data_IF_316182603811
#
_entry.id   IF_316182603811
#
_cell.length_a   1.000
_cell.length_b   1.000
_cell.length_c   1.000
_cell.angle_alpha   90.00
_cell.angle_beta   90.00
_cell.angle_gamma   90.00
#
_symmetry.space_group_name_H-M   'P 1'
#
loop_
_entity.id
_entity.type
_entity.pdbx_description
1 polymer ?
#
# COMPACT_ATOMS: atom_id res chain seq x y z
N UNK A 1 1.54 26.67 -17.56
CA UNK A 1 2.16 25.14 -16.81
C UNK A 1 2.31 26.01 -15.60
N UNK A 2 1.90 25.16 -14.66
CA UNK A 2 2.16 25.27 -13.12
C UNK A 2 3.80 24.81 -12.77
N UNK A 3 4.92 25.67 -12.25
CA UNK A 3 6.08 25.13 -12.11
C UNK A 3 6.12 24.43 -10.67
N UNK A 4 6.11 23.33 -10.61
CA UNK A 4 6.17 22.39 -9.34
C UNK A 4 7.53 22.33 -8.48
N UNK A 5 8.10 23.08 -9.50
CA UNK A 5 9.63 22.95 -9.08
C UNK A 5 9.90 24.07 -7.48
N UNK A 6 10.59 23.26 -6.88
CA UNK A 6 11.29 24.62 -5.98
C UNK A 6 13.46 24.41 -5.47
N UNK A 7 13.47 25.30 -5.20
CA UNK A 7 15.25 25.57 -4.94
C UNK A 7 15.19 25.40 -3.57
N UNK A 8 15.70 24.00 -3.36
CA UNK A 8 16.51 23.78 -2.60
C UNK A 8 17.91 24.30 -2.09
N UNK A 9 18.26 25.33 -0.82
CA UNK A 9 19.36 26.09 -0.54
C UNK A 9 19.95 25.97 0.90
N UNK A 10 21.37 25.09 0.63
CA UNK A 10 21.56 24.45 1.72
C UNK A 10 23.19 24.73 1.68
N UNK A 11 23.85 25.60 2.60
CA UNK A 11 25.82 25.69 2.96
C UNK A 11 26.40 26.10 1.09
N UNK A 12 25.55 27.25 0.92
CA UNK A 12 26.01 27.95 -0.63
C UNK A 12 25.69 27.19 -1.94
N UNK A 13 25.30 25.95 -1.54
CA UNK A 13 24.27 25.10 -2.77
C UNK A 13 22.72 25.22 -2.99
N UNK A 14 22.62 25.34 -4.19
CA UNK A 14 21.52 25.20 -4.59
C UNK A 14 21.18 24.04 -6.02
N UNK A 15 20.06 23.51 -5.12
CA UNK A 15 19.56 22.43 -6.10
C UNK A 15 17.93 22.45 -6.73
N UNK A 16 17.39 21.87 -7.65
CA UNK A 16 16.03 22.04 -8.05
C UNK A 16 15.67 20.61 -7.42
N UNK A 17 14.00 20.34 -7.29
CA UNK A 17 13.43 19.50 -6.85
C UNK A 17 11.91 19.69 -6.76
N UNK A 18 11.39 19.04 -6.22
CA UNK A 18 9.63 19.18 -6.01
C UNK A 18 9.20 17.84 -5.35
N UNK A 19 8.03 18.68 -4.53
CA UNK A 19 7.12 18.04 -3.53
C UNK A 19 6.64 16.85 -4.13
N UNK A 20 5.99 16.13 -3.43
CA UNK A 20 5.58 15.14 -3.83
C UNK A 20 4.61 14.59 -2.38
N UNK A 21 3.34 14.02 -2.70
CA UNK A 21 2.18 13.61 -1.70
C UNK A 21 1.51 12.30 -2.10
N UNK A 22 1.37 11.42 -1.18
CA UNK A 22 0.40 10.23 -1.47
C UNK A 22 -0.14 9.78 -0.23
N UNK A 23 -1.28 9.51 0.13
CA UNK A 23 -2.05 8.85 0.77
C UNK A 23 -1.64 7.57 1.42
N UNK A 24 -0.43 6.84 1.00
CA UNK A 24 -0.21 5.50 0.89
C UNK A 24 1.41 5.39 1.54
N UNK A 25 2.23 6.38 0.38
CA UNK A 25 3.70 6.77 0.88
C UNK A 25 3.93 8.16 1.46
N UNK A 26 2.80 9.42 1.90
CA UNK A 26 3.43 10.25 2.16
C UNK A 26 3.88 11.13 1.70
N UNK A 27 4.79 12.39 2.88
CA UNK A 27 5.22 13.45 1.96
C UNK A 27 6.74 14.00 1.80
N UNK A 28 7.23 14.09 0.98
CA UNK A 28 8.64 14.19 0.54
C UNK A 28 8.96 15.60 -0.45
N UNK A 29 10.27 15.92 0.00
CA UNK A 29 10.78 16.78 -1.37
C UNK A 29 11.74 15.55 -1.57
N UNK A 30 11.78 15.43 -3.45
CA UNK A 30 13.18 14.83 -4.02
C UNK A 30 14.10 16.06 -5.05
N UNK A 31 15.25 15.98 -4.96
CA UNK A 31 15.98 16.55 -5.27
C UNK A 31 15.99 15.84 -6.77
N UNK A 32 16.46 16.94 -7.82
CA UNK A 32 16.66 16.76 -9.39
C UNK A 32 18.11 15.70 -8.81
N UNK A 33 18.83 15.00 -9.88
CA UNK A 33 19.60 14.51 -9.80
C UNK A 33 21.16 15.20 -10.14
N UNK A 34 21.76 15.02 -8.72
CA UNK A 34 23.04 15.96 -8.79
C UNK A 34 24.64 15.40 -8.59
N UNK A 35 25.41 15.90 -9.18
CA UNK A 35 26.98 15.51 -8.67
C UNK A 35 27.48 15.94 -7.54
N UNK A 36 26.91 17.31 -6.83
CA UNK A 36 26.91 18.03 -5.66
C UNK A 36 26.54 16.83 -4.19
N UNK A 37 27.33 16.34 -3.34
CA UNK A 37 27.51 15.85 -2.15
C UNK A 37 26.81 17.11 -1.34
N UNK A 38 25.84 17.14 -1.15
CA UNK A 38 24.94 18.02 0.13
C UNK A 38 25.45 18.05 1.66
N UNK A 39 26.31 17.10 2.19
CA UNK A 39 26.90 16.70 3.31
C UNK A 39 25.58 16.71 4.62
N UNK A 40 25.31 15.52 5.08
CA UNK A 40 24.25 15.80 5.25
C UNK A 40 23.84 14.25 6.76
N UNK A 41 23.32 15.18 7.98
CA UNK A 41 22.82 14.33 8.94
C UNK A 41 21.41 13.18 8.60
N UNK A 42 21.51 12.43 9.32
CA UNK A 42 20.20 11.59 9.78
C UNK A 42 19.37 12.65 10.26
N UNK A 43 18.30 13.52 9.64
CA UNK A 43 16.87 14.39 10.22
C UNK A 43 17.36 15.63 10.04
N UNK A 44 16.21 16.35 9.19
CA UNK A 44 16.97 17.80 8.89
C UNK A 44 15.19 18.38 9.41
N UNK A 45 15.32 19.95 9.46
CA UNK A 45 14.45 20.59 9.13
C UNK A 45 14.18 21.48 7.69
N UNK A 46 13.00 21.81 7.25
CA UNK A 46 13.08 22.58 5.80
C UNK A 46 12.27 23.51 6.20
N UNK A 47 12.53 24.75 6.04
CA UNK A 47 11.63 25.73 6.27
C UNK A 47 11.26 26.29 4.80
N UNK A 48 10.07 26.60 4.00
CA UNK A 48 9.33 26.59 2.85
C UNK A 48 9.10 27.80 3.03
N UNK A 49 9.30 28.71 1.82
CA UNK A 49 8.91 30.28 1.21
C UNK A 49 9.03 30.18 0.12
N UNK A 50 7.60 30.18 -0.89
CA UNK A 50 7.38 30.51 -2.06
C UNK A 50 7.97 29.23 -2.71
N UNK A 51 8.87 29.24 -3.75
CA UNK A 51 9.28 28.33 -4.55
C UNK A 51 11.17 28.04 -3.72
N UNK A 52 10.88 28.43 -2.45
CA UNK A 52 12.65 28.54 -1.82
C UNK A 52 12.47 27.40 -0.51
N UNK A 53 12.99 26.49 -0.78
CA UNK A 53 13.51 25.37 0.25
C UNK A 53 14.91 25.65 1.33
N UNK A 54 14.89 26.07 2.55
CA UNK A 54 15.70 26.25 2.86
C UNK A 54 16.13 24.90 4.47
N UNK A 55 17.23 24.55 4.69
CA UNK A 55 17.34 23.37 5.67
C UNK A 55 17.73 24.21 6.91
N UNK A 56 17.38 24.09 7.62
CA UNK A 56 17.75 24.41 9.12
C UNK A 56 17.86 23.30 10.33
N UNK A 57 18.97 23.89 10.84
CA UNK A 57 19.70 23.16 11.97
C UNK A 57 19.10 23.17 13.31
N UNK A 58 17.77 22.73 13.53
CA UNK A 58 17.18 22.85 14.33
C UNK A 58 16.94 21.34 15.27
N UNK A 59 16.64 21.22 16.21
CA UNK A 59 16.69 20.28 17.10
C UNK A 59 15.35 19.47 17.63
N UNK A 60 14.50 20.11 16.68
CA UNK A 60 13.21 19.41 15.75
C UNK A 60 13.90 18.61 14.83
N UNK A 61 12.80 17.57 14.96
CA UNK A 61 13.14 16.54 13.75
C UNK A 61 12.17 16.30 12.41
N UNK A 62 11.59 17.34 11.43
CA UNK A 62 10.28 16.82 11.08
C UNK A 62 10.96 16.41 9.82
N UNK A 63 11.67 16.10 9.30
CA UNK A 63 12.32 15.69 7.80
C UNK A 63 13.15 14.36 7.71
N UNK A 64 12.82 12.80 7.61
CA UNK A 64 14.58 12.00 8.03
C UNK A 64 14.97 12.08 5.97
N UNK A 65 16.15 11.84 5.93
CA UNK A 65 16.84 11.85 4.52
C UNK A 65 17.81 10.50 4.15
N UNK A 66 17.40 10.66 2.64
CA UNK A 66 17.55 9.63 1.94
C UNK A 66 18.87 9.72 0.97
N UNK A 67 19.77 8.72 0.74
CA UNK A 67 19.86 8.66 -0.70
C UNK A 67 20.16 7.79 -1.61
N UNK A 68 19.59 8.25 -2.73
CA UNK A 68 20.53 7.27 -3.77
C UNK A 68 21.55 7.54 -4.65
N UNK A 69 22.44 6.64 -5.04
CA UNK A 69 23.57 7.13 -5.43
C UNK A 69 23.72 6.23 -6.85
N UNK A 70 23.52 7.02 -7.84
CA UNK A 70 24.10 6.08 -9.03
C UNK A 70 24.97 6.77 -10.26
N UNK A 71 25.65 6.05 -10.78
CA UNK A 71 26.84 6.70 -12.02
C UNK A 71 26.90 8.03 -11.18
N UNK A 72 27.52 8.08 -10.66
CA UNK A 72 28.47 9.42 -9.93
C UNK A 72 27.01 10.62 -9.57
N UNK A 73 25.67 10.54 -9.53
CA UNK A 73 24.49 11.08 -9.86
C UNK A 73 24.56 10.96 -8.51
N UNK A 74 23.70 11.54 -7.92
CA UNK A 74 23.30 11.88 -6.48
C UNK A 74 21.46 12.50 -6.38
N UNK A 75 20.76 11.42 -5.92
CA UNK A 75 19.29 12.22 -5.45
C UNK A 75 18.86 11.95 -4.34
N UNK A 76 18.74 13.00 -3.61
CA UNK A 76 17.88 13.61 -2.23
C UNK A 76 16.85 13.29 -1.90
N UNK A 77 16.04 12.70 -0.94
CA UNK A 77 14.46 12.67 -0.54
C UNK A 77 14.50 12.98 0.53
N UNK A 78 13.60 14.12 1.00
CA UNK A 78 12.99 14.83 2.29
C UNK A 78 11.89 13.70 2.57
N UNK A 79 11.95 13.18 3.81
CA UNK A 79 10.60 12.42 3.94
C UNK A 79 9.82 12.87 5.44
N UNK A 80 8.99 13.53 5.22
CA UNK A 80 8.14 14.28 6.37
C UNK A 80 7.44 13.18 7.66
N UNK A 81 7.89 13.69 8.79
CA UNK A 81 7.81 12.28 9.70
C UNK A 81 6.57 13.10 10.75
N UNK A 82 6.10 14.31 10.70
CA UNK A 82 4.96 13.88 11.47
C UNK A 82 3.83 15.16 10.49
N UNK A 83 3.23 14.40 10.27
CA UNK A 83 1.69 14.52 9.55
C UNK A 83 1.07 15.83 9.57
N UNK A 84 1.13 17.14 11.02
CA UNK A 84 0.59 18.22 11.08
C UNK A 84 1.08 19.12 10.75
N UNK A 85 2.55 19.50 10.10
CA UNK A 85 3.33 20.06 9.32
C UNK A 85 3.20 20.43 7.85
N UNK A 86 2.05 20.18 7.13
CA UNK A 86 2.08 19.80 6.01
C UNK A 86 1.93 21.39 5.24
N UNK A 87 3.01 21.70 3.89
CA UNK A 87 2.65 22.87 4.37
C UNK A 87 2.16 23.12 3.25
N UNK A 88 1.21 24.30 2.87
CA UNK A 88 -0.12 24.92 1.83
C UNK A 88 0.40 25.17 0.53
N UNK A 89 1.50 24.24 -0.16
CA UNK A 89 1.99 24.64 -1.42
C UNK A 89 1.86 23.17 -2.48
N UNK A 90 1.84 23.09 -3.89
CA UNK A 90 1.52 22.68 -4.85
C UNK A 90 2.60 21.07 -4.54
N UNK A 91 2.35 20.11 -5.07
CA UNK A 91 2.86 19.48 -4.98
C UNK A 91 2.15 17.90 -5.95
N UNK A 92 3.10 17.00 -6.44
CA UNK A 92 2.63 15.69 -7.22
C UNK A 92 2.33 14.54 -6.75
N UNK A 93 1.71 14.07 -7.42
CA UNK A 93 1.47 12.43 -7.06
C UNK A 93 2.71 11.48 -7.15
N UNK A 94 2.78 10.26 -6.56
CA UNK A 94 3.55 9.40 -7.27
C UNK A 94 3.44 9.02 -8.67
N UNK A 95 2.19 8.74 -8.81
CA UNK A 95 2.21 8.40 -10.15
C UNK A 95 2.45 9.34 -11.42
N UNK A 96 2.89 10.83 -10.91
CA UNK A 96 3.61 11.75 -11.66
C UNK A 96 4.91 11.66 -12.00
N UNK A 97 5.77 10.97 -10.77
CA UNK A 97 7.33 10.63 -10.75
C UNK A 97 7.92 10.51 -11.59
N UNK A 98 7.51 10.06 -12.96
CA UNK A 98 8.25 9.71 -14.07
C UNK A 98 7.84 10.60 -15.45
N UNK A 99 6.77 11.84 -15.19
CA UNK A 99 6.50 12.23 -15.85
C UNK A 99 6.98 14.06 -15.59
N UNK A 100 7.22 13.91 -14.17
CA UNK A 100 7.80 15.55 -13.37
C UNK A 100 8.66 15.56 -13.75
N UNK A 101 9.85 15.19 -14.73
CA UNK A 101 11.36 15.42 -15.17
C UNK A 101 12.01 15.41 -14.06
N UNK A 102 11.86 15.34 -13.10
CA UNK A 102 13.44 14.98 -12.09
C UNK A 102 14.14 13.89 -12.82
N UNK A 103 13.95 13.18 -13.46
CA UNK A 103 14.84 12.55 -14.12
C UNK A 103 15.41 11.36 -13.24
N UNK A 104 14.57 10.77 -12.68
CA UNK A 104 14.40 9.33 -12.32
C UNK A 104 13.33 8.10 -12.96
N UNK A 105 14.22 7.11 -13.25
CA UNK A 105 13.29 6.28 -13.96
C UNK A 105 12.73 5.41 -12.76
N UNK A 106 11.83 4.68 -13.75
CA UNK A 106 10.82 3.85 -12.68
C UNK A 106 11.49 2.88 -11.64
N UNK A 107 12.99 2.30 -12.24
CA UNK A 107 13.72 1.52 -11.27
C UNK A 107 14.10 2.24 -10.43
N UNK A 108 15.26 3.68 -10.46
CA UNK A 108 15.46 4.00 -9.90
C UNK A 108 14.75 4.81 -8.39
N UNK A 109 13.48 5.07 -8.62
CA UNK A 109 12.15 5.63 -7.94
C UNK A 109 12.12 4.05 -6.52
N UNK A 110 11.87 2.94 -7.04
CA UNK A 110 11.52 2.09 -7.10
C UNK A 110 12.83 1.71 -5.64
N UNK A 111 14.02 1.47 -6.43
CA UNK A 111 15.33 1.20 -5.69
C UNK A 111 15.40 2.32 -4.63
N UNK A 112 15.15 3.07 -4.39
CA UNK A 112 14.98 4.78 -3.81
C UNK A 112 13.68 4.34 -2.96
N UNK A 113 12.70 3.77 -2.65
CA UNK A 113 11.92 3.78 -2.31
C UNK A 113 11.86 2.65 -0.97
N UNK A 114 12.83 1.29 -1.56
CA UNK A 114 13.24 0.62 -1.38
C UNK A 114 14.45 0.46 -0.11
N UNK A 115 15.29 1.39 -0.01
CA UNK A 115 15.62 2.40 0.70
C UNK A 115 15.42 2.93 2.07
N UNK A 116 13.72 3.52 1.62
CA UNK A 116 12.75 4.22 2.88
C UNK A 116 12.42 3.02 3.58
N UNK A 117 13.13 2.47 4.42
CA UNK A 117 12.30 1.13 5.39
C UNK A 117 10.78 1.10 6.14
N UNK A 118 11.20 2.81 6.11
CA UNK A 118 9.17 3.22 7.13
C UNK A 118 8.89 4.43 6.52
N UNK A 119 7.48 4.30 5.86
CA UNK A 119 7.22 5.15 5.41
C UNK A 119 6.57 6.42 6.32
N UNK A 120 6.19 7.44 6.12
CA UNK A 120 5.79 8.35 6.98
C UNK A 120 4.22 8.00 7.74
N UNK A 121 3.78 7.13 6.87
CA UNK A 121 2.29 6.45 7.39
C UNK A 121 2.56 5.49 8.40
N UNK A 122 3.84 4.80 8.86
CA UNK A 122 4.09 3.54 9.51
C UNK A 122 4.01 2.43 8.62
N UNK A 123 3.63 2.46 6.94
CA UNK A 123 3.84 1.40 6.40
C UNK A 123 5.69 0.98 5.97
N UNK A 124 5.48 -0.21 5.82
CA UNK A 124 6.92 -0.35 5.24
C UNK A 124 6.74 -0.99 3.57
N UNK A 125 8.58 -0.29 3.25
CA UNK A 125 8.14 -0.64 1.85
C UNK A 125 9.62 -1.57 2.11
N UNK A 126 9.29 -3.02 1.06
CA UNK A 126 10.51 -3.83 1.02
C UNK A 126 11.06 -4.02 -0.76
N UNK A 127 12.47 -4.16 -0.65
CA UNK A 127 12.49 -4.56 -1.90
C UNK A 127 13.20 -5.79 -2.59
N UNK A 128 12.93 -6.74 -1.25
CA UNK A 128 13.20 -8.17 -1.41
C UNK A 128 12.58 -9.05 -0.39
N UNK A 129 12.81 -10.31 -0.79
CA UNK A 129 11.95 -11.53 0.28
C UNK A 129 12.58 -11.27 1.58
N UNK A 130 14.48 -11.06 1.70
CA UNK A 130 14.62 -10.87 3.32
C UNK A 130 14.49 -9.74 3.99
N UNK A 131 13.99 -8.19 3.37
CA UNK A 131 13.24 -7.47 3.54
C UNK A 131 12.23 -7.40 3.91
N UNK A 132 11.27 -8.25 3.41
CA UNK A 132 9.75 -8.72 3.44
C UNK A 132 9.67 -9.77 5.08
N UNK A 133 10.45 -10.72 5.01
CA UNK A 133 10.53 -11.01 6.49
C UNK A 133 11.06 -10.81 7.02
N UNK A 134 12.23 -9.98 7.41
CA UNK A 134 12.45 -8.93 8.58
C UNK A 134 11.59 -8.11 9.05
N UNK A 135 10.72 -7.79 8.20
CA UNK A 135 9.70 -6.17 8.49
C UNK A 135 8.41 -7.23 9.03
N UNK A 136 8.01 -8.59 8.71
CA UNK A 136 6.76 -9.38 9.01
C UNK A 136 7.19 -9.74 10.74
N UNK A 137 8.18 -10.14 10.71
CA UNK A 137 8.58 -10.33 11.98
C UNK A 137 8.53 -9.61 13.50
N UNK A 138 8.99 -8.23 12.78
CA UNK A 138 8.75 -7.51 13.44
C UNK A 138 7.49 -6.60 13.64
N UNK A 139 6.61 -6.91 12.97
CA UNK A 139 5.41 -6.61 13.40
C UNK A 139 4.60 -8.07 14.39
N UNK A 140 4.86 -9.33 14.01
CA UNK A 140 4.52 -10.12 14.80
C UNK A 140 4.77 -10.60 16.35
N UNK A 141 6.26 -10.19 16.06
CA UNK A 141 6.66 -10.83 17.54
C UNK A 141 6.39 -10.12 18.65
N UNK A 142 5.92 -8.57 18.72
CA UNK A 142 5.97 -7.81 19.90
C UNK A 142 3.53 -8.45 20.44
N UNK A 143 3.41 -9.10 19.34
CA UNK A 143 1.71 -9.58 20.12
C UNK A 143 1.82 -11.11 20.08
N UNK A 144 2.22 -11.67 20.49
CA UNK A 144 2.10 -13.08 20.94
C UNK A 144 0.70 -13.86 20.95
N UNK A 145 -0.27 -13.09 21.32
CA UNK A 145 -1.35 -13.68 21.61
C UNK A 145 -2.50 -12.90 20.28
N UNK A 146 -1.92 -12.67 18.96
CA UNK A 146 -2.52 -12.26 18.10
C UNK A 146 -2.78 -13.29 17.02
N UNK A 147 -3.59 -13.51 16.41
CA UNK A 147 -3.54 -14.52 14.75
C UNK A 147 -3.58 -13.05 13.46
N UNK A 148 -2.46 -13.73 12.83
CA UNK A 148 -2.45 -12.69 11.93
C UNK A 148 -2.59 -13.00 10.73
N UNK A 149 -3.24 -12.26 9.38
CA UNK A 149 -3.75 -12.68 8.52
C UNK A 149 -3.24 -11.38 7.57
N UNK A 150 -2.89 -12.12 6.10
CA UNK A 150 -2.22 -11.78 5.07
C UNK A 150 -2.99 -11.53 3.93
N UNK A 151 -2.65 -10.37 3.15
CA UNK A 151 -3.77 -10.30 1.89
C UNK A 151 -2.37 -9.47 0.95
N UNK A 152 -2.34 -9.61 -0.40
CA UNK A 152 -1.30 -9.31 -1.08
C UNK A 152 -2.91 -8.56 -2.33
N UNK A 153 -2.07 -7.88 -2.50
CA UNK A 153 -2.62 -6.82 -3.97
C UNK A 153 -2.07 -6.87 -5.09
N UNK A 154 -1.84 -7.01 -5.95
CA UNK A 154 -1.08 -6.68 -7.16
C UNK A 154 -0.51 -5.13 -7.49
N UNK A 155 -1.50 -4.53 -7.16
CA UNK A 155 -1.52 -2.82 -6.92
C UNK A 155 -1.88 -2.19 -5.56
N UNK A 156 -1.18 -1.66 -5.28
CA UNK A 156 -1.75 -0.58 -3.91
C UNK A 156 -2.63 0.01 -4.22
N UNK A 157 -3.41 0.59 -5.17
CA UNK A 157 -4.39 1.10 -5.64
C UNK A 157 -5.57 0.50 -5.39
N UNK A 158 -5.77 -0.75 -4.97
CA UNK A 158 -6.74 -1.98 -4.62
C UNK A 158 -7.64 -1.53 -3.30
N UNK A 159 -8.66 -1.49 -3.50
CA UNK A 159 -9.96 -1.39 -2.60
C UNK A 159 -9.50 -2.90 -1.90
N UNK A 160 -9.45 -2.99 -0.27
CA UNK A 160 -9.16 -3.47 0.37
C UNK A 160 -11.27 -3.82 0.79
N UNK A 161 -11.55 -4.43 -0.49
CA UNK A 161 -13.60 -4.89 -0.60
C UNK A 161 -13.46 -6.41 -0.58
N UNK A 162 -14.64 -6.61 -0.64
CA UNK A 162 -14.52 -8.25 -1.27
C UNK A 162 -15.38 -7.83 -2.73
N UNK A 163 -15.45 -9.13 -3.38
CA UNK A 163 -15.25 -9.11 -4.55
C UNK A 163 -16.89 -8.45 -4.90
N UNK A 164 -17.89 -8.76 -4.18
CA UNK A 164 -18.91 -8.63 -4.22
C UNK A 164 -19.22 -7.27 -3.70
N UNK A 165 -19.24 -6.36 -3.61
CA UNK A 165 -18.80 -4.78 -3.02
C UNK A 165 -18.73 -3.54 -4.01
N UNK A 166 -17.68 -4.46 -4.85
CA UNK A 166 -17.40 -3.64 -6.29
C UNK A 166 -17.91 -3.73 -7.45
N UNK A 167 -19.43 -4.01 -7.53
CA UNK A 167 -20.18 -3.64 -8.40
C UNK A 167 -21.91 -3.66 -7.41
N UNK A 168 -22.34 -2.50 -8.03
CA UNK A 168 -23.83 -2.09 -6.86
C UNK A 168 -24.54 -3.43 -7.59
N UNK A 169 -24.40 -4.01 -9.05
CA UNK A 169 -25.27 -5.13 -9.76
C UNK A 169 -25.26 -6.42 -8.71
N UNK A 170 -23.51 -6.70 -8.19
CA UNK A 170 -23.28 -8.24 -7.49
C UNK A 170 -24.04 -7.96 -6.12
N UNK A 171 -23.76 -7.21 -5.55
CA UNK A 171 -24.36 -6.80 -4.18
C UNK A 171 -25.92 -6.72 -4.12
N UNK A 172 -27.01 -6.17 -5.47
CA UNK A 172 -27.95 -6.19 -5.31
C UNK A 172 -28.82 -7.95 -6.05
N UNK A 173 -27.95 -8.61 -6.23
CA UNK A 173 -28.09 -10.01 -6.29
C UNK A 173 -27.49 -11.02 -5.79
N UNK A 174 -26.83 -10.59 -4.41
CA UNK A 174 -26.05 -11.89 -3.56
C UNK A 174 -27.30 -13.16 -4.01
N UNK A 175 -28.13 -12.79 -2.89
CA UNK A 175 -29.47 -13.82 -2.98
C UNK A 175 -29.60 -14.81 -4.34
N UNK A 176 -29.43 -14.02 -5.23
CA UNK A 176 -30.11 -15.15 -6.72
C UNK A 176 -28.85 -15.26 -7.22
N UNK A 177 -27.66 -15.35 -7.33
CA UNK A 177 -26.35 -15.49 -7.44
C UNK A 177 -26.40 -16.60 -6.35
N UNK A 178 -26.39 -16.90 -5.40
CA UNK A 178 -26.56 -18.09 -4.08
C UNK A 178 -27.48 -18.67 -4.22
N UNK A 179 -28.67 -18.80 -4.83
CA UNK A 179 -29.40 -19.75 -4.95
C UNK A 179 -29.65 -20.43 -6.11
N UNK A 180 -29.14 -19.86 -7.25
CA UNK A 180 -28.90 -20.35 -8.48
C UNK A 180 -27.30 -21.24 -8.32
N UNK A 181 -26.42 -20.73 -7.66
CA UNK A 181 -25.43 -21.65 -7.71
C UNK A 181 -25.86 -23.15 -6.92
N UNK A 182 -26.20 -22.50 -5.64
CA UNK A 182 -26.57 -23.84 -4.78
C UNK A 182 -27.47 -24.86 -5.60
N UNK A 183 -28.36 -24.73 -6.82
CA UNK A 183 -29.52 -25.14 -7.56
C UNK A 183 -28.76 -25.72 -8.11
N UNK A 184 -27.42 -25.64 -9.20
CA UNK A 184 -27.03 -25.86 -9.97
C UNK A 184 -26.16 -26.67 -9.84
N UNK A 185 -25.12 -26.98 -8.40
CA UNK A 185 -24.81 -27.96 -8.16
C UNK A 185 -25.02 -28.19 -6.73
N UNK A 186 -26.57 -28.66 -6.49
CA UNK A 186 -27.71 -29.19 -5.43
C UNK A 186 -26.56 -30.82 -4.74
N UNK A 187 -26.30 -31.39 -5.86
CA UNK A 187 -26.00 -32.49 -5.02
C UNK A 187 -24.42 -32.64 -4.15
N UNK A 188 -23.75 -31.18 -4.67
CA UNK A 188 -22.55 -31.50 -4.16
C UNK A 188 -22.84 -30.38 -3.21
N UNK A 189 -23.53 -29.60 -3.20
CA UNK A 189 -23.83 -28.50 -2.11
C UNK A 189 -24.59 -29.01 -0.81
N UNK A 190 -25.63 -29.67 -1.02
CA UNK A 190 -26.70 -29.90 -0.60
C UNK A 190 -27.14 -29.97 1.49
N UNK A 191 -25.72 -30.36 1.58
CA UNK A 191 -25.21 -30.72 3.54
C UNK A 191 -24.71 -29.72 3.65
N UNK A 192 -24.01 -28.67 3.01
CA UNK A 192 -23.02 -27.19 2.61
C UNK A 192 -23.57 -26.51 4.00
N UNK A 193 -22.80 -25.86 4.70
CA UNK A 193 -22.91 -24.42 5.58
C UNK A 193 -22.81 -23.74 4.66
N UNK A 194 -23.46 -22.84 5.05
CA UNK A 194 -23.01 -21.05 4.23
C UNK A 194 -21.83 -21.03 3.79
N UNK A 195 -21.13 -21.26 4.66
CA UNK A 195 -19.82 -20.37 4.65
C UNK A 195 -18.54 -21.56 3.42
N UNK A 196 -19.15 -22.42 3.40
CA UNK A 196 -18.54 -23.57 2.39
C UNK A 196 -18.99 -23.37 1.44
N UNK A 197 -20.49 -23.05 1.14
CA UNK A 197 -20.91 -22.84 0.18
C UNK A 197 -20.34 -21.44 -0.72
N UNK A 198 -20.14 -20.61 0.03
CA UNK A 198 -19.58 -19.09 -0.61
C UNK A 198 -18.18 -19.41 -0.94
N UNK A 199 -17.58 -20.20 0.18
CA UNK A 199 -15.85 -20.69 0.24
C UNK A 199 -15.77 -21.15 -1.57
N UNK A 200 -17.15 -22.06 -2.28
CA UNK A 200 -17.02 -22.61 -3.34
C UNK A 200 -17.63 -21.67 -4.13
N UNK A 201 -18.32 -20.97 -4.03
CA UNK A 201 -18.55 -19.70 -5.23
C UNK A 201 -17.40 -18.97 -5.37
N UNK A 202 -16.94 -18.58 -4.31
CA UNK A 202 -15.62 -17.97 -4.57
C UNK A 202 -14.43 -18.85 -5.55
N UNK A 203 -14.17 -19.98 -5.35
CA UNK A 203 -13.25 -20.54 -6.14
C UNK A 203 -13.59 -20.99 -7.65
N UNK A 204 -14.72 -20.46 -7.65
CA UNK A 204 -15.46 -20.26 -9.32
C UNK A 204 -15.37 -19.54 -9.71
N UNK A 205 -14.80 -17.95 -8.85
CA UNK A 205 -14.73 -16.50 -9.20
C UNK A 205 -15.91 -15.98 -9.11
N UNK A 206 -16.89 -16.55 -8.46
CA UNK A 206 -18.29 -15.48 -8.26
C UNK A 206 -18.07 -14.85 -7.37
N UNK A 207 -18.87 -13.18 -7.80
CA UNK A 207 -18.19 -12.23 -6.08
C UNK A 207 -19.31 -12.70 -5.23
N UNK A 208 -18.81 -12.14 -3.80
CA UNK A 208 -18.95 -13.01 -2.55
C UNK A 208 -18.84 -11.87 -1.81
N UNK A 209 -19.37 -11.79 -0.41
CA UNK A 209 -18.58 -11.16 0.51
C UNK A 209 -17.75 -11.30 1.54
N UNK A 210 -17.27 -12.52 1.00
CA UNK A 210 -15.92 -12.87 1.57
C UNK A 210 -14.40 -12.57 0.73
N UNK A 211 -13.62 -11.83 1.93
CA UNK A 211 -12.58 -11.42 1.95
C UNK A 211 -11.37 -12.32 1.50
N UNK A 212 -10.75 -12.41 0.58
CA UNK A 212 -9.63 -13.82 0.81
C UNK A 212 -8.63 -13.29 1.37
N UNK A 213 -8.17 -14.14 2.24
CA UNK A 213 -6.95 -13.70 3.22
C UNK A 213 -5.56 -15.31 3.13
N UNK A 214 -5.08 -15.19 3.92
CA UNK A 214 -3.90 -16.14 3.47
C UNK A 214 -3.28 -15.94 5.35
N UNK A 215 -2.98 -17.10 5.97
CA UNK A 215 -2.30 -17.22 7.52
C UNK A 215 -0.35 -16.76 6.93
N UNK A 216 -0.47 -17.37 5.57
CA UNK A 216 1.03 -17.48 5.47
C UNK A 216 1.39 -16.18 4.22
N UNK A 217 2.55 -15.29 5.38
CA UNK A 217 2.66 -14.11 4.65
C UNK A 217 3.80 -14.42 2.91
N UNK A 218 3.96 -15.48 2.94
CA UNK A 218 5.15 -15.44 1.84
C UNK A 218 3.82 -15.86 0.57
N UNK A 219 2.47 -16.37 0.64
CA UNK A 219 1.30 -16.44 -0.13
C UNK A 219 0.89 -15.28 -0.93
N UNK A 220 0.75 -14.20 0.32
CA UNK A 220 0.71 -12.86 0.30
C UNK A 220 1.46 -11.98 -0.38
N UNK A 221 2.84 -12.33 -0.36
CA UNK A 221 4.15 -11.88 -1.40
C UNK A 221 3.90 -12.11 -2.42
N UNK A 222 3.57 -13.26 -2.82
CA UNK A 222 3.48 -13.63 -3.90
C UNK A 222 1.69 -13.30 -5.26
N UNK A 223 1.08 -13.25 -4.44
CA UNK A 223 -0.38 -12.60 -4.89
C UNK A 223 0.17 -10.71 -5.35
N UNK A 224 0.72 -10.28 -4.45
CA UNK A 224 1.32 -9.18 -4.85
C UNK A 224 1.95 -8.74 -5.73
N UNK A 225 2.96 -10.05 -6.14
CA UNK A 225 3.41 -10.18 -7.23
C UNK A 225 3.31 -10.62 -8.24
N UNK A 226 2.05 -11.17 -8.25
CA UNK A 226 1.38 -11.72 -9.78
C UNK A 226 0.63 -11.20 -10.80
N UNK A 227 1.36 -10.59 -11.33
CA UNK A 227 1.15 -9.88 -12.87
C UNK A 227 -0.33 -10.55 -13.04
N UNK A 228 -1.48 -9.69 -13.48
CA UNK A 228 -3.08 -9.75 -13.97
C UNK A 228 -2.48 -10.04 -15.56
N UNK A 229 -3.03 -10.94 -16.40
CA UNK A 229 -2.84 -11.09 -18.03
C UNK A 229 -3.62 -9.50 -18.35
N UNK A 230 -2.58 -9.11 -18.82
CA UNK A 230 -3.42 -7.50 -19.57
C UNK A 230 -3.27 -6.88 -19.39
N UNK A 231 -2.56 -6.35 -18.13
CA UNK A 231 -1.67 -5.02 -17.34
C UNK A 231 -0.56 -4.22 -18.64
N UNK A 232 -1.01 -3.48 -18.33
CA UNK A 232 -0.43 -2.45 -19.74
C UNK A 232 1.04 -1.94 -19.33
N UNK A 233 1.61 -1.91 -20.12
CA UNK A 233 3.34 -1.84 -20.24
C UNK A 233 3.02 0.14 -20.15
N UNK A 234 3.57 0.25 -18.22
CA UNK A 234 3.58 1.73 -18.31
C UNK A 234 3.66 2.27 -16.82
N UNK A 235 2.55 1.54 -16.04
CA UNK A 235 2.58 1.74 -14.59
C UNK A 235 3.63 0.90 -13.67
N UNK A 236 3.95 1.97 -12.86
CA UNK A 236 5.22 0.68 -11.58
C UNK A 236 4.35 0.24 -11.08
N UNK A 237 4.33 -1.20 -10.83
CA UNK A 237 3.60 -1.97 -10.18
C UNK A 237 4.28 -2.39 -8.84
N UNK A 238 4.10 -1.17 -7.81
CA UNK A 238 4.04 -1.40 -6.81
C UNK A 238 2.86 -2.27 -6.06
N UNK A 239 3.11 -3.47 -5.69
CA UNK A 239 2.06 -4.30 -4.97
C UNK A 239 2.16 -4.29 -3.34
N UNK A 240 0.83 -4.55 -2.90
CA UNK A 240 1.00 -4.30 -1.35
C UNK A 240 0.98 -5.26 -0.73
N UNK A 241 1.07 -5.28 0.49
CA UNK A 241 0.82 -6.86 1.28
C UNK A 241 0.41 -6.14 2.52
N UNK A 242 -1.31 -6.38 2.54
CA UNK A 242 -2.39 -5.90 4.04
C UNK A 242 -1.89 -6.80 5.10
N UNK A 243 -1.80 -6.43 6.20
CA UNK A 243 -1.68 -7.12 7.33
C UNK A 243 -2.58 -6.84 7.93
N UNK A 244 -3.48 -7.57 8.47
CA UNK A 244 -4.85 -7.42 9.71
C UNK A 244 -4.13 -8.86 10.61
N UNK A 245 -5.04 -8.05 11.95
CA UNK A 245 -4.63 -8.92 13.00
C UNK A 245 -5.88 -8.82 13.86
N UNK A 246 -5.86 -9.97 14.98
CA UNK A 246 -7.07 -10.33 16.02
C UNK A 246 -6.63 -11.34 17.18
N UNK A 247 -7.31 -10.62 18.33
CA UNK A 247 -6.75 -11.82 18.84
C UNK A 247 -7.04 -12.85 19.08
N UNK A 248 -6.50 -14.32 19.55
CA UNK A 248 -7.18 -15.38 19.03
C UNK A 248 -8.18 -15.86 19.73
N UNK A 249 -9.18 -15.54 20.86
CA UNK A 249 -10.06 -15.51 21.23
C UNK A 249 -11.20 -15.30 20.54
N UNK A 250 -10.97 -13.57 19.52
CA UNK A 250 -11.47 -13.41 18.99
C UNK A 250 -12.06 -14.13 17.47
N UNK A 251 -11.23 -14.77 17.12
CA UNK A 251 -11.15 -15.26 15.45
C UNK A 251 -11.95 -17.02 16.33
N UNK A 252 -12.91 -16.82 14.72
CA UNK A 252 -14.30 -17.56 14.98
C UNK A 252 -13.74 -18.80 13.63
N UNK A 253 -14.13 -20.02 14.27
CA UNK A 253 -14.32 -21.46 13.20
C UNK A 253 -15.41 -21.30 12.55
N UNK A 254 -15.27 -22.44 11.20
CA UNK A 254 -16.78 -22.22 10.69
C UNK A 254 -18.11 -22.78 11.20
N UNK A 255 -17.95 -23.61 12.51
CA UNK A 255 -18.97 -24.20 12.90
C UNK A 255 -19.18 -23.42 14.13
N UNK A 256 -18.68 -21.74 14.07
CA UNK A 256 -19.27 -20.80 15.00
C UNK A 256 -20.34 -20.21 14.65
N UNK A 257 -21.50 -19.58 15.70
CA UNK A 257 -22.53 -19.16 15.37
C UNK A 257 -22.79 -18.02 14.90
N UNK A 258 -21.80 -17.28 14.93
CA UNK A 258 -21.43 -15.89 14.77
C UNK A 258 -21.15 -15.82 12.85
N UNK A 259 -20.29 -16.81 12.63
CA UNK A 259 -19.51 -17.44 11.21
C UNK A 259 -21.09 -18.07 10.70
N UNK A 260 -21.91 -18.48 10.92
CA UNK A 260 -23.24 -19.13 10.65
C UNK A 260 -24.09 -18.08 10.48
N UNK A 261 -24.47 -17.00 10.87
CA UNK A 261 -25.07 -16.38 11.03
C UNK A 261 -24.56 -15.04 9.75
N UNK A 262 -23.50 -14.82 10.02
CA UNK A 262 -22.44 -13.68 8.95
C UNK A 262 -22.96 -14.06 7.24
N UNK A 263 -22.54 -15.22 7.62
CA UNK A 263 -22.34 -16.02 5.89
C UNK A 263 -24.20 -16.46 5.68
N UNK A 264 -24.98 -16.15 6.63
CA UNK A 264 -26.72 -16.72 6.20
C UNK A 264 -26.87 -15.27 5.22
N UNK A 265 -26.43 -14.13 5.98
CA UNK A 265 -27.36 -12.94 4.88
C UNK A 265 -26.28 -12.98 3.43
N UNK A 266 -25.63 -13.79 3.04
CA UNK A 266 -25.70 -14.22 1.35
C UNK A 266 -27.26 -14.75 0.96
N UNK A 267 -28.43 -15.24 1.72
CA UNK A 267 -29.29 -15.36 0.76
C UNK A 267 -30.66 -14.70 1.51
N UNK A 268 -30.49 -13.94 2.33
CA UNK A 268 -31.63 -12.97 2.67
C UNK A 268 -31.67 -11.88 1.55
N UNK A 269 -33.36 -12.00 0.74
CA UNK A 269 -33.97 -11.48 -0.20
C UNK A 269 -33.54 -9.76 0.04
N UNK A 270 -33.52 -9.33 1.02
CA UNK A 270 -33.11 -7.69 1.20
C UNK A 270 -31.75 -7.84 1.64
N UNK A 271 -30.93 -7.33 1.27
CA UNK A 271 -29.10 -6.86 1.61
C UNK A 271 -28.92 -5.81 2.68
N UNK A 272 -28.17 -5.98 3.44
CA UNK A 272 -28.27 -5.46 4.68
C UNK A 272 -26.70 -5.21 5.01
#
# INVERSE_FOLDING_TARGET
MNDYRYWLCMNEKKLRGCFFSDPDFGFYFFTEPTSLDLSWNRFVDLTIHQQKVTVCSNSTNHFEVYRLEQNGQKVYAFALVEKWLMPTLQYLTFDDLSSSGIGLSSEELLKLFAQICILPTGNFVVGNVQDYITVVERMIRPYPNQEFFFRGHYSYKYALIPSLYRKKQYYEHENFMYMDFKTQFYNELSDKKYIEILTTMQHYKMPTRLLDTTSNPLVALYMACDKPVGDKKGTLPIGEVIVMHEERKNVKYSDSNAVTLLASLAVLETNY
#
